data_IF_233119493627
#
_entry.id   IF_233119493627
#
_cell.length_a   1.000
_cell.length_b   1.000
_cell.length_c   1.000
_cell.angle_alpha   90.00
_cell.angle_beta   90.00
_cell.angle_gamma   90.00
#
_symmetry.space_group_name_H-M   'P 1'
#
loop_
_entity.id
_entity.type
_entity.pdbx_description
1 polymer ?
#
# COMPACT_ATOMS: atom_id res chain seq x y z
N UNK A 1 2.63 -20.61 8.35
CA UNK A 1 1.06 -20.04 8.20
C UNK A 1 1.04 -18.84 7.67
N UNK A 2 0.27 -18.68 6.78
CA UNK A 2 0.36 -17.40 5.92
C UNK A 2 -0.60 -15.93 6.62
N UNK A 3 -0.04 -15.54 6.54
CA UNK A 3 -0.43 -13.67 7.03
C UNK A 3 -1.39 -13.19 5.98
N UNK A 4 -2.53 -12.71 6.13
CA UNK A 4 -3.75 -12.45 5.18
C UNK A 4 -3.94 -10.81 5.64
N UNK A 5 -3.93 -9.81 4.85
CA UNK A 5 -4.24 -8.45 4.88
C UNK A 5 -5.56 -8.63 4.87
N UNK A 6 -6.74 -9.24 4.68
CA UNK A 6 -7.87 -9.48 4.90
C UNK A 6 -8.56 -10.31 6.57
N UNK A 7 -7.27 -10.78 7.46
CA UNK A 7 -7.37 -11.22 8.18
C UNK A 7 -6.13 -11.36 8.47
N UNK A 8 -5.73 -10.54 9.70
CA UNK A 8 -4.46 -9.91 10.37
C UNK A 8 -4.19 -10.86 11.06
N UNK A 9 -5.49 -11.13 12.38
CA UNK A 9 -5.05 -12.12 13.05
C UNK A 9 -5.54 -13.53 13.03
N UNK A 10 -5.48 -13.83 12.13
CA UNK A 10 -6.51 -15.63 11.93
C UNK A 10 -5.05 -16.48 12.42
N UNK A 11 -4.00 -16.07 12.89
CA UNK A 11 -2.96 -17.30 13.65
C UNK A 11 -3.56 -18.27 14.87
N UNK A 12 -4.41 -17.84 15.65
CA UNK A 12 -4.86 -19.20 16.56
C UNK A 12 -6.35 -19.79 16.19
N UNK A 13 -6.15 -20.53 15.66
CA UNK A 13 -7.16 -21.52 15.07
C UNK A 13 -7.62 -22.29 16.52
N UNK A 14 -6.96 -22.18 17.42
CA UNK A 14 -7.56 -22.64 18.27
C UNK A 14 -7.49 -21.29 19.85
N UNK A 15 -9.36 -21.07 19.56
CA UNK A 15 -9.75 -20.54 20.73
C UNK A 15 -9.78 -18.81 20.69
N UNK A 16 -10.59 -17.86 20.23
CA UNK A 16 -10.83 -16.36 19.63
C UNK A 16 -10.79 -16.04 18.75
N UNK A 17 -11.89 -16.09 17.63
CA UNK A 17 -11.86 -15.18 16.45
C UNK A 17 -11.35 -14.17 17.33
N UNK A 18 -10.73 -13.00 17.01
CA UNK A 18 -10.73 -11.71 17.70
C UNK A 18 -12.33 -11.38 16.88
N UNK A 19 -12.76 -10.23 17.72
CA UNK A 19 -14.13 -9.74 17.49
C UNK A 19 -13.80 -8.21 16.88
N UNK A 20 -14.49 -8.10 15.80
CA UNK A 20 -14.07 -6.44 14.92
C UNK A 20 -13.94 -5.23 16.60
N UNK A 21 -14.31 -5.27 17.22
CA UNK A 21 -14.03 -4.68 18.51
C UNK A 21 -12.55 -4.48 19.02
N UNK A 22 -11.77 -5.68 18.70
CA UNK A 22 -10.28 -5.47 19.14
C UNK A 22 -9.43 -5.10 17.84
N UNK A 23 -10.15 -4.95 16.41
CA UNK A 23 -9.31 -4.81 15.49
C UNK A 23 -9.59 -2.85 15.67
N UNK A 24 -11.21 -2.13 15.85
CA UNK A 24 -10.97 -1.17 16.12
C UNK A 24 -10.18 -0.59 17.36
N UNK A 25 -9.99 -1.30 18.58
CA UNK A 25 -9.13 -0.88 19.67
C UNK A 25 -7.80 -0.73 19.14
N UNK A 26 -7.35 -1.31 18.32
CA UNK A 26 -5.70 -1.58 18.22
C UNK A 26 -5.53 -1.01 16.92
N UNK A 27 -6.09 -0.55 16.26
CA UNK A 27 -6.03 -0.11 14.84
C UNK A 27 -4.91 1.05 14.95
N UNK A 28 -4.96 1.94 15.80
CA UNK A 28 -4.20 3.19 16.05
C UNK A 28 -2.19 2.80 16.77
N UNK A 29 -2.71 1.48 17.14
CA UNK A 29 -1.05 1.12 17.40
C UNK A 29 -0.05 0.74 16.02
N UNK A 30 -1.10 0.43 15.14
CA UNK A 30 -1.09 -0.30 13.74
C UNK A 30 -0.67 1.48 12.26
N UNK A 31 -0.98 2.54 13.05
CA UNK A 31 -0.54 4.19 12.20
C UNK A 31 0.72 4.46 12.37
N UNK A 32 0.84 5.46 11.11
CA UNK A 32 2.46 5.84 11.95
C UNK A 32 2.39 7.33 13.08
N UNK A 33 3.54 7.85 13.67
CA UNK A 33 3.01 9.07 14.52
C UNK A 33 2.23 9.87 14.17
N UNK A 34 1.55 10.83 14.36
CA UNK A 34 0.67 11.90 13.76
C UNK A 34 1.20 12.92 13.97
N UNK A 35 3.20 13.03 13.92
CA UNK A 35 3.60 14.31 13.89
C UNK A 35 4.12 13.75 12.57
N UNK A 36 4.47 12.88 11.83
CA UNK A 36 4.87 12.88 10.80
C UNK A 36 4.30 13.37 10.08
N UNK A 37 3.27 13.68 9.84
CA UNK A 37 2.66 14.54 8.49
C UNK A 37 2.94 16.17 8.54
N UNK A 38 3.77 16.42 9.45
CA UNK A 38 4.32 17.99 9.31
C UNK A 38 5.93 17.82 8.41
N UNK A 39 5.56 16.79 7.33
CA UNK A 39 7.73 16.60 6.91
C UNK A 39 7.96 17.40 6.16
N UNK A 40 9.41 18.05 6.50
CA UNK A 40 10.19 18.90 5.62
C UNK A 40 10.48 18.23 4.43
N UNK A 41 10.13 19.28 3.20
CA UNK A 41 9.82 18.81 1.64
C UNK A 41 11.21 17.26 1.93
N UNK A 42 12.48 17.63 2.35
CA UNK A 42 13.21 16.39 2.11
C UNK A 42 12.52 14.58 2.42
N UNK A 43 11.61 14.56 3.87
CA UNK A 43 11.20 13.86 4.10
C UNK A 43 10.31 13.05 2.77
N UNK A 44 9.65 14.40 2.51
CA UNK A 44 8.48 14.07 1.56
C UNK A 44 9.09 13.35 -0.35
N UNK A 45 10.07 13.76 -0.27
CA UNK A 45 11.05 13.92 -1.45
C UNK A 45 11.77 12.10 -1.05
N UNK A 46 11.90 11.86 -0.08
CA UNK A 46 12.85 10.42 0.56
C UNK A 46 11.60 9.13 0.51
N UNK A 47 10.13 9.52 1.12
CA UNK A 47 9.38 8.80 1.12
C UNK A 47 8.76 8.88 -0.21
N UNK A 48 8.28 9.44 -1.35
CA UNK A 48 7.92 8.94 -2.98
C UNK A 48 9.25 8.26 -3.72
N UNK A 49 10.58 8.73 -3.47
CA UNK A 49 11.71 7.76 -4.08
C UNK A 49 11.91 6.26 -3.13
N UNK A 50 11.07 6.36 -1.65
CA UNK A 50 11.27 4.76 -1.55
C UNK A 50 9.97 3.93 -1.81
N UNK A 51 8.82 4.48 -1.89
CA UNK A 51 7.24 4.00 -2.38
C UNK A 51 7.89 3.60 -3.71
N UNK A 52 8.21 4.58 -4.82
CA UNK A 52 8.59 4.14 -6.24
C UNK A 52 9.68 3.00 -6.15
N UNK A 53 10.74 2.52 -5.63
CA UNK A 53 11.62 1.62 -5.23
C UNK A 53 10.77 0.14 -5.22
N UNK A 54 9.68 0.48 -4.14
CA UNK A 54 9.43 -0.53 -3.52
C UNK A 54 8.38 -0.88 -4.60
N UNK A 55 7.65 -0.45 -5.45
CA UNK A 55 6.79 -0.76 -6.42
C UNK A 55 7.35 -1.22 -7.52
N UNK A 56 8.91 -0.70 -7.67
CA UNK A 56 9.32 -0.89 -9.07
C UNK A 56 10.11 -2.46 -8.99
N UNK A 57 10.20 -2.54 -7.44
CA UNK A 57 10.59 -4.20 -7.21
C UNK A 57 9.69 -5.36 -7.35
N UNK A 58 8.47 -4.90 -6.80
CA UNK A 58 7.57 -5.15 -6.48
C UNK A 58 6.83 -5.99 -8.06
N UNK A 59 6.86 -4.88 -8.89
CA UNK A 59 6.56 -5.25 -10.55
C UNK A 59 7.74 -6.19 -11.23
N UNK A 60 9.24 -5.82 -10.84
CA UNK A 60 10.18 -6.44 -11.36
C UNK A 60 9.95 -8.24 -10.92
N UNK A 61 10.02 -8.45 -9.68
CA UNK A 61 10.17 -9.77 -9.17
C UNK A 61 8.57 -10.27 -9.46
N UNK A 62 7.67 -9.42 -9.80
CA UNK A 62 5.87 -10.15 -9.71
C UNK A 62 6.02 -10.56 -8.55
N UNK A 63 5.96 -9.50 -7.29
CA UNK A 63 5.14 -9.88 -5.97
C UNK A 63 4.03 -9.51 -5.76
N UNK A 64 3.18 -10.54 -5.08
CA UNK A 64 2.17 -10.25 -4.84
C UNK A 64 1.59 -8.22 -4.27
N UNK A 65 0.96 -8.00 -4.89
CA UNK A 65 0.46 -6.36 -4.18
C UNK A 65 0.48 -5.92 -2.66
N UNK A 66 -0.34 -7.08 -2.13
CA UNK A 66 -0.23 -7.19 -0.20
C UNK A 66 1.27 -7.20 0.00
N UNK A 67 2.28 -7.85 -0.96
CA UNK A 67 3.96 -7.51 -0.07
C UNK A 67 4.30 -6.09 0.01
N UNK A 68 4.13 -5.60 -1.04
CA UNK A 68 4.72 -4.03 -1.45
C UNK A 68 3.78 -3.29 -0.13
N UNK A 69 2.50 -2.97 -0.35
CA UNK A 69 1.12 -2.14 0.37
C UNK A 69 2.21 -2.79 2.48
N UNK A 70 2.45 -4.33 2.36
CA UNK A 70 2.88 -4.23 3.46
C UNK A 70 4.58 -3.40 4.08
N UNK A 71 5.55 -3.66 3.25
CA UNK A 71 6.25 -3.18 2.80
C UNK A 71 6.30 -1.42 3.14
N UNK A 72 5.20 -0.77 2.56
CA UNK A 72 5.18 0.38 2.28
C UNK A 72 4.78 1.24 3.87
N UNK A 73 3.51 0.09 4.71
CA UNK A 73 3.08 0.20 6.14
C UNK A 73 4.11 0.29 7.05
N UNK A 74 5.25 -0.59 6.78
CA UNK A 74 6.48 -0.42 7.53
C UNK A 74 7.53 0.31 7.28
N UNK A 75 7.31 0.91 6.44
CA UNK A 75 8.56 2.19 5.77
C UNK A 75 7.93 3.77 6.32
N UNK A 76 6.72 3.61 6.79
CA UNK A 76 5.91 4.87 6.73
C UNK A 76 5.90 4.56 8.50
N UNK A 77 5.93 3.82 9.32
CA UNK A 77 5.57 3.61 10.79
C UNK A 77 7.22 3.66 10.78
N UNK A 78 8.21 2.88 10.31
CA UNK A 78 9.56 3.51 10.55
C UNK A 78 10.18 4.71 10.31
N UNK A 79 9.75 5.36 9.28
CA UNK A 79 10.17 6.91 9.01
C UNK A 79 9.30 7.83 10.39
N UNK A 80 8.12 7.12 10.49
CA UNK A 80 7.40 8.00 11.78
C UNK A 80 8.20 7.94 13.05
N UNK A 81 8.92 7.32 13.33
CA UNK A 81 9.59 7.17 14.56
C UNK A 81 11.18 7.09 14.73
N UNK A 82 11.93 7.10 13.33
CA UNK A 82 13.09 7.23 13.75
C UNK A 82 13.75 8.36 12.48
N UNK A 83 14.44 9.14 13.25
CA UNK A 83 15.53 10.50 12.84
C UNK A 83 16.47 9.20 11.19
N UNK A 84 16.08 9.55 9.99
CA UNK A 84 16.96 8.69 8.98
C UNK A 84 17.74 9.91 8.51
N UNK A 85 18.91 9.85 8.81
CA UNK A 85 20.14 10.59 8.03
C UNK A 85 19.91 10.48 6.91
N UNK A 86 19.04 11.78 6.01
CA UNK A 86 18.82 11.52 4.78
C UNK A 86 20.23 12.44 3.74
N UNK A 87 20.96 12.24 4.45
CA UNK A 87 22.85 12.38 3.62
C UNK A 87 23.12 11.24 3.10
N UNK A 88 22.86 10.42 3.32
CA UNK A 88 23.09 9.15 2.56
C UNK A 88 22.21 8.19 1.76
N UNK A 89 21.99 8.24 0.51
CA UNK A 89 20.94 8.01 -0.72
C UNK A 89 21.36 6.33 -0.28
N UNK A 90 22.44 5.63 0.23
CA UNK A 90 22.32 3.98 -0.18
C UNK A 90 21.20 3.78 1.19
N UNK A 91 21.02 4.38 2.10
CA UNK A 91 20.48 4.19 3.52
C UNK A 91 19.12 4.10 2.94
N UNK A 92 18.39 4.68 2.13
CA UNK A 92 17.14 4.60 1.38
C UNK A 92 16.88 3.06 1.15
N UNK A 93 17.77 2.74 0.66
CA UNK A 93 17.63 1.37 -0.70
C UNK A 93 17.67 0.52 0.63
N UNK A 94 18.62 0.78 1.19
CA UNK A 94 18.68 -0.42 2.58
C UNK A 94 17.33 -0.32 3.48
N UNK A 95 16.52 0.46 3.52
CA UNK A 95 15.44 0.37 4.24
C UNK A 95 14.72 0.02 3.63
N UNK A 96 14.39 0.19 2.46
CA UNK A 96 13.41 -0.42 1.46
C UNK A 96 13.35 -1.81 1.00
N UNK A 97 14.65 -2.09 0.89
CA UNK A 97 15.12 -3.87 1.10
C UNK A 97 14.58 -4.92 2.36
N UNK A 98 14.86 -3.91 2.92
CA UNK A 98 14.66 -4.37 4.36
C UNK A 98 12.79 -4.86 4.62
N UNK A 99 12.31 -3.37 4.39
CA UNK A 99 10.80 -3.31 4.28
C UNK A 99 9.97 -4.91 3.45
N UNK A 100 10.46 -4.82 2.07
CA UNK A 100 10.58 -5.80 1.16
C UNK A 100 10.57 -6.97 2.09
N UNK A 101 12.09 -7.68 2.16
CA UNK A 101 12.42 -8.58 2.85
C UNK A 101 11.43 -9.00 4.10
N UNK A 102 11.05 -8.13 4.64
CA UNK A 102 10.13 -8.14 6.19
C UNK A 102 8.79 -8.27 5.64
N UNK A 103 8.18 -7.66 4.59
CA UNK A 103 6.90 -8.26 4.04
C UNK A 103 7.09 -9.43 3.33
N UNK A 104 7.88 -9.88 3.00
CA UNK A 104 7.72 -11.07 2.16
C UNK A 104 7.96 -12.44 3.17
N UNK A 105 8.47 -12.21 4.53
CA UNK A 105 8.49 -13.22 5.06
C UNK A 105 7.55 -13.39 6.06
N UNK A 106 6.84 -11.93 6.07
CA UNK A 106 5.64 -12.18 6.55
C UNK A 106 4.21 -12.80 6.23
N UNK A 107 4.17 -12.89 4.51
CA UNK A 107 3.08 -13.26 3.50
C UNK A 107 4.33 -14.73 3.03
N UNK A 108 5.31 -15.20 3.59
CA UNK A 108 5.75 -16.63 2.96
C UNK A 108 6.19 -16.52 1.94
N UNK A 109 6.33 -15.30 1.20
CA UNK A 109 6.52 -15.17 -0.30
C UNK A 109 8.40 -15.14 -0.43
N UNK A 110 8.22 -16.47 -1.16
CA UNK A 110 10.02 -16.97 -1.30
C UNK A 110 10.61 -15.47 -2.40
N UNK A 111 11.54 -14.83 -0.90
CA UNK A 111 12.04 -13.83 -2.11
C UNK A 111 13.35 -13.50 -1.30
N UNK A 112 14.19 -14.14 -2.15
CA UNK A 112 15.91 -13.73 -1.75
C UNK A 112 16.11 -12.15 -1.67
N UNK A 113 17.47 -11.91 -0.68
CA UNK A 113 17.76 -10.55 -0.89
C UNK A 113 18.51 -10.35 -1.85
N UNK A 114 19.30 -11.25 -2.49
CA UNK A 114 19.93 -11.44 -4.09
C UNK A 114 18.53 -10.80 -5.33
N UNK A 115 17.66 -11.00 -5.10
CA UNK A 115 16.16 -10.79 -6.26
C UNK A 115 15.90 -9.28 -5.69
N UNK A 116 15.79 -8.68 -5.13
CA UNK A 116 15.34 -7.88 -3.96
C UNK A 116 16.40 -6.29 -4.13
N UNK A 117 18.13 -6.76 -4.87
CA UNK A 117 18.87 -5.82 -4.86
C UNK A 117 18.32 -4.22 -5.62
N UNK A 118 18.72 -3.01 -5.37
CA UNK A 118 17.95 -1.79 -6.23
C UNK A 118 19.50 -1.72 -6.82
N UNK A 119 19.90 -1.14 -8.33
CA UNK A 119 20.83 -0.98 -8.94
C UNK A 119 21.89 0.12 -7.83
N UNK A 120 22.74 0.02 -7.95
CA UNK A 120 24.06 0.83 -7.36
C UNK A 120 24.01 0.82 -6.32
N UNK A 121 23.46 -0.43 -5.31
CA UNK A 121 23.89 -0.70 -4.11
C UNK A 121 24.11 -1.93 -3.95
N UNK A 122 24.77 -2.75 -3.48
CA UNK A 122 24.80 -4.56 -3.23
C UNK A 122 24.74 -4.51 -1.81
N UNK A 123 23.75 -4.74 -0.76
CA UNK A 123 23.84 -5.11 0.47
C UNK A 123 23.97 -6.43 0.82
N UNK A 124 24.76 -7.45 1.67
CA UNK A 124 25.27 -8.17 1.92
C UNK A 124 23.81 -8.54 2.73
N UNK A 125 23.61 -9.79 3.04
CA UNK A 125 22.47 -10.34 3.85
C UNK A 125 22.31 -10.43 5.51
N UNK A 126 23.48 -10.30 6.21
CA UNK A 126 23.60 -9.67 7.36
C UNK A 126 23.41 -7.78 7.27
N UNK A 127 24.27 -7.21 6.55
CA UNK A 127 23.64 -5.51 6.22
C UNK A 127 22.11 -5.72 6.52
N UNK A 128 21.09 -6.41 5.44
CA UNK A 128 19.83 -6.39 5.67
C UNK A 128 19.26 -6.78 7.02
N UNK A 129 19.84 -8.15 7.56
CA UNK A 129 19.26 -8.38 8.99
C UNK A 129 19.53 -7.29 10.33
N UNK A 130 20.77 -6.77 10.18
CA UNK A 130 21.05 -5.68 11.06
C UNK A 130 19.39 -4.52 10.73
N UNK A 131 19.74 -3.73 9.55
CA UNK A 131 18.29 -2.93 9.53
C UNK A 131 16.75 -3.58 10.34
N UNK A 132 16.56 -4.87 9.34
CA UNK A 132 15.71 -5.57 9.43
C UNK A 132 15.44 -5.35 11.63
N UNK A 133 16.46 -5.41 12.27
CA UNK A 133 15.95 -5.49 13.46
C UNK A 133 15.71 -4.30 13.82
N UNK A 134 16.55 -3.12 13.63
CA UNK A 134 15.90 -2.02 13.58
C UNK A 134 14.65 -1.45 13.24
N UNK A 135 14.10 -2.03 12.40
CA UNK A 135 12.91 -1.73 12.13
C UNK A 135 12.00 -2.70 12.81
N UNK A 136 11.55 -3.76 13.25
CA UNK A 136 11.28 -4.49 14.14
C UNK A 136 11.06 -4.03 15.26
N UNK A 137 12.00 -3.23 16.19
CA UNK A 137 12.38 -2.72 16.69
C UNK A 137 11.29 -1.42 17.10
N UNK A 138 11.50 -0.69 15.79
CA UNK A 138 10.88 0.73 15.99
C UNK A 138 9.17 0.72 16.02
N UNK A 139 9.04 -0.93 15.07
CA UNK A 139 7.55 -1.19 14.92
C UNK A 139 7.32 -1.92 16.38
N UNK A 140 7.49 -2.21 17.35
CA UNK A 140 7.48 -2.90 18.47
C UNK A 140 7.25 -4.92 18.21
N UNK A 141 7.84 -5.09 17.29
CA UNK A 141 7.34 -6.14 16.64
C UNK A 141 6.07 -6.20 16.24
N UNK A 142 5.20 -5.11 15.78
CA UNK A 142 3.78 -5.63 15.46
C UNK A 142 3.96 -5.62 13.89
N UNK A 143 4.60 -6.74 12.96
CA UNK A 143 4.17 -6.70 11.50
C UNK A 143 3.32 -7.09 11.24
N UNK A 144 2.08 -7.96 11.98
CA UNK A 144 0.74 -8.35 11.45
C UNK A 144 -0.18 -6.50 11.49
N UNK A 145 0.17 -5.83 9.98
CA UNK A 145 -0.39 -4.47 10.80
C UNK A 145 -1.84 -4.46 10.35
N UNK A 146 -2.61 -3.81 11.17
CA UNK A 146 -4.23 -3.77 10.94
C UNK A 146 -4.38 -3.19 9.85
N UNK A 147 -4.97 -3.31 9.13
CA UNK A 147 -4.98 -2.52 7.55
C UNK A 147 -6.27 -2.40 7.29
N UNK A 148 -6.74 -1.72 6.26
CA UNK A 148 -8.33 -1.25 5.82
C UNK A 148 -9.17 -2.59 5.41
N UNK A 149 -8.39 -3.66 4.89
CA UNK A 149 -9.35 -4.78 4.24
C UNK A 149 -9.80 -5.72 5.35
N UNK A 150 -9.95 -5.79 6.68
CA UNK A 150 -10.67 -6.57 7.27
C UNK A 150 -12.26 -5.70 7.85
N UNK A 151 -11.57 -4.32 7.80
CA UNK A 151 -12.69 -3.43 7.85
C UNK A 151 -14.03 -3.25 6.71
N UNK A 152 -13.08 -3.45 5.67
CA UNK A 152 -13.66 -3.40 4.35
C UNK A 152 -14.84 -4.57 4.10
N UNK A 153 -14.15 -5.80 4.97
CA UNK A 153 -15.01 -7.27 5.13
C UNK A 153 -15.82 -6.66 5.69
N UNK A 154 -15.90 -6.46 6.78
CA UNK A 154 -16.46 -5.76 8.02
C UNK A 154 -18.06 -4.90 7.61
N UNK A 155 -17.74 -4.21 7.06
CA UNK A 155 -18.53 -3.11 6.25
C UNK A 155 -19.63 -3.84 5.28
N UNK A 156 -18.80 -4.56 4.25
CA UNK A 156 -19.76 -4.81 3.22
C UNK A 156 -20.70 -6.54 3.90
N UNK A 157 -20.27 -7.26 5.26
CA UNK A 157 -20.70 -8.00 5.08
C UNK A 157 -22.02 -7.48 6.48
N UNK A 158 -21.95 -6.30 6.83
CA UNK A 158 -23.26 -5.37 7.44
C UNK A 158 -24.13 -4.55 6.55
N UNK A 159 -23.87 -4.43 5.25
CA UNK A 159 -24.70 -4.09 4.30
C UNK A 159 -25.68 -4.84 3.98
N UNK A 160 -27.72 -3.86 4.48
CA UNK A 160 -28.12 -4.38 3.96
C UNK A 160 -28.75 -4.84 2.52
N UNK A 161 -27.45 -4.80 1.59
CA UNK A 161 -27.42 -5.63 0.21
C UNK A 161 -27.62 -6.78 -0.09
N UNK A 162 -28.84 -7.10 -0.40
CA UNK A 162 -29.10 -8.69 -0.92
C UNK A 162 -28.36 -9.01 -2.13
N UNK A 163 -28.22 -7.91 -3.04
CA UNK A 163 -27.25 -9.07 -4.30
C UNK A 163 -25.86 -9.11 -3.57
N UNK A 164 -24.92 -10.54 -3.78
CA UNK A 164 -24.20 -11.05 -3.72
C UNK A 164 -23.08 -10.36 -4.71
N UNK A 165 -23.65 -10.39 -5.88
CA UNK A 165 -22.73 -9.81 -7.17
C UNK A 165 -22.51 -8.70 -6.76
N UNK A 166 -23.40 -7.46 -6.72
CA UNK A 166 -22.98 -6.30 -6.18
C UNK A 166 -22.18 -6.23 -5.09
N UNK A 167 -22.09 -7.22 -3.91
CA UNK A 167 -21.26 -7.07 -2.91
C UNK A 167 -20.28 -7.21 -3.33
N UNK A 168 -19.51 -8.22 -4.05
CA UNK A 168 -18.31 -8.38 -4.95
C UNK A 168 -17.63 -7.56 -5.80
N UNK A 169 -18.53 -6.86 -6.22
CA UNK A 169 -18.30 -5.86 -7.13
C UNK A 169 -17.84 -4.51 -6.69
N UNK A 170 -18.30 -4.24 -5.91
CA UNK A 170 -18.20 -3.25 -4.86
C UNK A 170 -17.05 -3.43 -3.96
N UNK A 171 -16.57 -4.51 -3.09
CA UNK A 171 -15.43 -5.36 -2.42
C UNK A 171 -14.40 -5.00 -3.36
N UNK A 172 -13.70 -5.36 -4.63
CA UNK A 172 -13.37 -5.01 -5.50
C UNK A 172 -12.85 -4.03 -6.03
N UNK A 173 -13.65 -2.70 -6.32
CA UNK A 173 -13.23 -1.41 -6.09
C UNK A 173 -13.03 -0.76 -4.98
N UNK A 174 -13.60 -1.08 -3.93
CA UNK A 174 -13.27 -0.28 -2.77
C UNK A 174 -11.24 -1.14 -2.38
N UNK A 175 -11.04 -2.57 -2.63
CA UNK A 175 -10.04 -2.85 -3.04
C UNK A 175 -9.08 -2.11 -3.50
N UNK A 176 -9.62 -1.59 -4.82
CA UNK A 176 -8.93 -0.59 -5.75
C UNK A 176 -8.27 0.73 -5.42
N UNK A 177 -9.26 1.24 -4.40
CA UNK A 177 -9.65 2.22 -4.21
C UNK A 177 -8.46 2.35 -2.67
N UNK A 178 -8.73 1.63 -2.41
CA UNK A 178 -7.50 1.23 -1.00
C UNK A 178 -5.89 1.19 -1.22
N UNK A 179 -5.77 0.35 -2.17
CA UNK A 179 -4.68 0.26 -2.62
C UNK A 179 -3.92 1.43 -3.35
N UNK A 180 -4.59 2.30 -3.87
CA UNK A 180 -4.22 3.54 -4.55
C UNK A 180 -4.19 4.90 -3.59
N UNK A 181 -4.73 5.04 -2.55
CA UNK A 181 -5.27 5.81 -1.42
C UNK A 181 -3.54 5.11 -0.62
N UNK A 182 -3.16 4.41 -0.30
CA UNK A 182 -1.92 3.70 0.52
C UNK A 182 -0.95 4.88 0.21
N UNK A 183 -0.78 5.18 -1.40
CA UNK A 183 0.61 6.13 -1.55
C UNK A 183 0.47 7.52 -0.87
N UNK A 184 -1.01 8.33 -1.18
CA UNK A 184 -1.26 9.40 -0.93
C UNK A 184 -1.19 9.64 0.60
N UNK A 185 0.31 10.63 0.69
CA UNK A 185 0.28 11.26 2.25
C UNK A 185 -0.68 11.76 2.93
N UNK A 186 -1.47 12.49 2.76
CA UNK A 186 -3.19 12.46 3.30
C UNK A 186 -4.02 11.58 3.66
N UNK A 187 -3.65 10.49 3.26
CA UNK A 187 -4.60 9.52 3.95
C UNK A 187 -3.77 8.32 4.68
N UNK A 188 -2.25 9.11 5.07
CA UNK A 188 -1.60 8.33 6.39
C UNK A 188 -2.32 8.97 8.00
N UNK A 189 -3.00 10.05 8.02
CA UNK A 189 -3.53 10.68 9.05
C UNK A 189 -4.95 9.63 9.45
N UNK A 190 -5.48 8.81 8.79
CA UNK A 190 -6.81 8.33 8.79
C UNK A 190 -6.42 6.88 9.09
N UNK A 191 -7.58 6.19 9.98
CA UNK A 191 -7.69 5.29 10.79
C UNK A 191 -8.36 4.11 9.68
N UNK A 192 -7.41 3.25 9.73
CA UNK A 192 -7.62 1.94 8.56
C UNK A 192 -9.16 1.95 8.55
N UNK A 193 -9.62 1.92 9.69
CA UNK A 193 -11.31 1.25 9.75
C UNK A 193 -11.58 2.69 9.03
N UNK A 194 -11.80 3.78 8.95
CA UNK A 194 -11.73 5.29 8.07
C UNK A 194 -11.82 5.47 6.89
N UNK A 195 -10.31 4.83 6.55
CA UNK A 195 -10.05 4.71 5.06
C UNK A 195 -10.60 3.42 4.06
N UNK A 196 -11.09 1.85 4.69
CA UNK A 196 -12.21 0.92 4.45
C UNK A 196 -13.99 1.98 4.54
N UNK A 197 -14.08 2.59 5.26
CA UNK A 197 -15.66 2.52 4.73
C UNK A 197 -15.58 3.91 3.52
N UNK A 198 -14.67 4.69 3.75
CA UNK A 198 -14.68 5.91 2.80
C UNK A 198 -14.29 5.38 1.69
N UNK A 199 -13.16 3.94 1.51
CA UNK A 199 -13.52 3.51 -0.08
C UNK A 199 -14.61 2.49 -0.34
N UNK A 200 -15.62 2.17 0.97
CA UNK A 200 -16.88 1.34 0.02
C UNK A 200 -17.55 2.48 -0.09
N UNK A 201 -17.65 3.28 0.60
CA UNK A 201 -18.85 4.56 0.00
C UNK A 201 -18.40 5.39 -0.95
N UNK A 202 -17.15 5.55 -1.55
CA UNK A 202 -16.63 6.30 -2.81
C UNK A 202 -16.98 4.85 -4.12
N UNK A 203 -16.26 3.80 -4.05
CA UNK A 203 -17.07 2.62 -4.85
C UNK A 203 -18.43 2.99 -5.08
N UNK A 204 -19.26 2.63 -4.24
CA UNK A 204 -20.84 2.58 -4.11
C UNK A 204 -21.54 3.96 -4.93
N UNK A 205 -20.52 5.16 -4.51
CA UNK A 205 -20.87 6.65 -5.43
C UNK A 205 -21.24 5.94 -7.47
N UNK A 206 -19.49 5.33 -7.63
CA UNK A 206 -19.33 5.30 -8.43
C UNK A 206 -20.27 4.03 -9.34
N UNK A 207 -20.58 2.74 -8.66
CA UNK A 207 -21.04 1.73 -8.98
C UNK A 207 -22.50 1.62 -8.84
N UNK A 208 -23.01 2.53 -7.72
CA UNK A 208 -24.54 1.83 -7.70
C UNK A 208 -24.62 3.14 -6.84
N UNK A 209 -24.86 4.31 -7.34
CA UNK A 209 -25.38 6.14 -7.02
C UNK A 209 -26.80 6.18 -6.44
N UNK A 210 -27.38 5.03 -6.60
CA UNK A 210 -28.99 4.73 -5.97
C UNK A 210 -28.84 4.22 -4.53
N UNK A 211 -27.95 3.34 -3.95
CA UNK A 211 -27.81 2.64 -2.68
C UNK A 211 -26.39 3.96 -1.84
N UNK A 212 -25.89 4.70 -2.67
CA UNK A 212 -24.90 5.29 -1.94
C UNK A 212 -25.15 6.39 -0.86
N UNK A 213 -26.60 6.80 -0.38
CA UNK A 213 -26.85 7.81 0.51
C UNK A 213 -26.95 6.80 1.61
N UNK A 214 -27.80 5.52 1.02
CA UNK A 214 -28.45 4.64 2.45
C UNK A 214 -27.24 4.24 2.83
N UNK A 215 -26.11 3.53 2.27
CA UNK A 215 -24.55 3.18 2.82
C UNK A 215 -24.09 3.79 3.29
N UNK A 216 -23.86 4.85 3.03
CA UNK A 216 -23.41 6.21 3.78
C UNK A 216 -24.18 6.52 5.03
N UNK A 217 -25.07 6.29 5.25
CA UNK A 217 -25.89 6.70 6.61
C UNK A 217 -25.30 5.62 7.47
N UNK A 218 -25.77 4.52 6.47
CA UNK A 218 -25.54 3.21 7.90
C UNK A 218 -23.68 3.07 8.10
N UNK A 219 -22.85 3.29 7.26
CA UNK A 219 -21.55 2.82 7.88
C UNK A 219 -21.08 4.20 8.75
N UNK A 220 -21.95 5.51 8.58
CA UNK A 220 -21.62 6.43 8.89
C UNK A 220 -21.85 6.56 10.77
N UNK A 221 -23.23 5.52 10.82
CA UNK A 221 -23.87 4.96 12.11
C UNK A 221 -22.70 4.18 13.36
N UNK A 222 -21.55 3.51 12.88
CA UNK A 222 -20.83 2.90 13.11
C UNK A 222 -20.10 3.94 14.25
N UNK A 223 -20.61 3.49 15.51
CA UNK A 223 -19.81 4.28 16.80
C UNK A 223 -18.64 4.22 17.00
N UNK A 224 -17.42 3.52 16.35
CA UNK A 224 -16.31 3.70 15.85
C UNK A 224 -15.44 4.26 15.34
N UNK A 225 -16.32 5.26 14.53
CA UNK A 225 -16.08 5.70 13.67
C UNK A 225 -15.85 7.33 13.91
N UNK A 226 -15.06 8.02 13.56
CA UNK A 226 -15.53 9.50 13.64
C UNK A 226 -15.81 10.01 12.64
N UNK A 227 -17.10 11.02 12.26
CA UNK A 227 -17.64 11.41 11.68
C UNK A 227 -17.23 12.79 10.98
N UNK A 228 -16.44 13.16 11.51
CA UNK A 228 -15.65 14.27 11.00
C UNK A 228 -14.28 13.98 10.42
N UNK A 229 -13.73 13.08 10.50
CA UNK A 229 -12.59 12.08 10.02
C UNK A 229 -13.20 11.86 8.65
N UNK A 230 -14.19 10.77 8.30
CA UNK A 230 -14.72 9.87 7.79
C UNK A 230 -15.07 10.98 6.93
N UNK A 231 -16.00 11.87 7.03
CA UNK A 231 -16.09 13.06 5.85
C UNK A 231 -14.84 13.38 5.14
N UNK A 232 -13.91 14.03 5.78
CA UNK A 232 -12.99 14.53 5.20
C UNK A 232 -11.99 13.13 4.28
N UNK A 233 -12.24 11.89 5.33
CA UNK A 233 -11.47 11.10 3.99
C UNK A 233 -12.50 10.62 2.92
N UNK A 234 -13.60 10.67 2.76
CA UNK A 234 -14.57 10.49 1.35
C UNK A 234 -14.06 11.59 0.60
N UNK A 235 -14.44 12.68 0.67
CA UNK A 235 -13.43 13.97 0.12
C UNK A 235 -12.39 13.64 -0.83
N UNK A 236 -11.49 13.32 0.22
CA UNK A 236 -9.97 13.07 -0.31
C UNK A 236 -10.32 11.72 -0.76
N UNK A 237 -10.27 10.42 -1.05
CA UNK A 237 -10.59 9.92 -1.80
C UNK A 237 -11.04 9.48 -3.47
N UNK A 238 -12.46 10.59 -3.49
CA UNK A 238 -13.16 10.98 -4.09
C UNK A 238 -12.67 11.73 -5.28
N UNK A 239 -11.71 12.87 -4.54
CA UNK A 239 -11.39 13.91 -5.51
C UNK A 239 -9.70 12.59 -6.47
N UNK A 240 -9.25 11.91 -5.52
CA UNK A 240 -7.92 10.94 -5.75
C UNK A 240 -8.97 9.75 -6.74
N UNK A 241 -9.86 9.31 -6.84
CA UNK A 241 -10.19 8.46 -7.83
C UNK A 241 -10.62 9.27 -9.25
N UNK A 242 -11.02 10.76 -8.99
CA UNK A 242 -11.35 11.42 -10.25
C UNK A 242 -10.10 11.58 -10.76
N UNK A 243 -8.79 11.89 -9.87
CA UNK A 243 -7.51 12.40 -10.70
C UNK A 243 -7.39 11.09 -11.49
N UNK A 244 -7.14 9.87 -10.92
CA UNK A 244 -6.90 8.65 -11.31
C UNK A 244 -7.66 8.10 -12.84
N UNK A 245 -9.33 8.17 -13.45
CA UNK A 245 -9.90 8.55 -14.31
C UNK A 245 -9.44 9.26 -15.66
N UNK A 246 -8.92 10.51 -15.03
CA UNK A 246 -8.74 11.36 -16.06
C UNK A 246 -7.57 11.09 -17.00
N UNK A 247 -6.45 10.64 -15.82
CA UNK A 247 -5.28 10.31 -16.20
C UNK A 247 -5.08 8.76 -17.10
N UNK A 248 -5.92 7.88 -16.55
CA UNK A 248 -6.81 6.42 -17.58
C UNK A 248 -6.96 7.01 -18.40
N UNK A 249 -7.61 8.20 -18.59
CA UNK A 249 -8.36 8.79 -20.37
C UNK A 249 -7.26 9.13 -21.12
N UNK A 250 -6.00 9.83 -20.92
CA UNK A 250 -4.66 10.16 -21.65
C UNK A 250 -4.11 9.87 -21.84
N UNK A 251 -3.68 8.29 -21.42
CA UNK A 251 -2.64 7.71 -22.15
C UNK A 251 -3.22 6.74 -22.87
N UNK A 252 -3.37 7.61 -24.28
CA UNK A 252 -3.38 7.03 -25.71
C UNK A 252 -2.27 6.60 -25.94
N UNK A 253 -1.66 5.76 -26.52
CA UNK A 253 -0.87 5.46 -26.95
C UNK A 253 0.92 6.14 -27.34
N UNK A 254 1.46 6.18 -26.63
CA UNK A 254 2.46 7.28 -26.81
C UNK A 254 4.10 7.03 -26.06
N UNK A 255 3.76 6.31 -24.84
CA UNK A 255 5.05 5.91 -23.99
C UNK A 255 5.48 4.38 -24.39
N UNK A 256 5.23 3.75 -24.99
CA UNK A 256 5.41 2.34 -25.41
C UNK A 256 6.51 2.42 -27.03
N UNK A 257 6.94 3.55 -27.32
CA UNK A 257 8.40 3.78 -28.35
C UNK A 257 9.48 4.32 -27.42
N UNK A 258 9.50 3.01 -27.27
CA UNK A 258 11.49 2.83 -27.07
C UNK A 258 12.17 2.44 -27.89
N UNK A 259 12.23 3.31 -28.84
CA UNK A 259 13.42 3.43 -30.24
C UNK A 259 14.70 2.93 -29.57
N UNK A 260 14.97 1.72 -29.97
CA UNK A 260 16.73 1.45 -29.84
C UNK A 260 17.18 1.94 -30.90
N UNK A 261 18.33 2.58 -30.34
CA UNK A 261 19.31 2.73 -31.70
C UNK A 261 19.54 2.11 -32.54
N UNK A 262 19.84 2.49 -33.49
CA UNK A 262 20.32 1.66 -34.08
C UNK A 262 21.88 1.17 -33.95
N UNK A 263 22.22 -0.32 -33.80
CA UNK A 263 23.51 -0.71 -33.81
C UNK A 263 24.47 -0.29 -35.19
N UNK A 264 25.67 0.42 -34.89
CA UNK A 264 26.86 0.32 -35.97
C UNK A 264 27.75 -0.73 -36.31
N UNK A 265 26.66 -1.56 -36.83
CA UNK A 265 27.36 -2.81 -37.07
C UNK A 265 27.01 -2.71 -38.70
N UNK A 266 26.58 -2.62 -39.51
CA UNK A 266 25.59 -2.34 -41.06
C UNK A 266 26.85 -1.92 -41.67
N UNK A 267 27.91 -1.50 -41.78
CA UNK A 267 28.85 0.06 -42.54
C UNK A 267 29.55 -1.24 -43.09
N UNK A 268 29.67 -2.67 -42.99
CA UNK A 268 31.03 -3.33 -43.85
C UNK A 268 30.40 -4.47 -44.83
N UNK A 269 29.39 -4.86 -45.00
CA UNK A 269 29.08 -6.13 -46.15
C UNK A 269 28.82 -5.13 -47.40
N UNK A 270 29.42 -3.91 -48.01
CA UNK A 270 28.68 -3.65 -49.51
C UNK A 270 29.87 -2.24 -50.00
N UNK A 271 31.12 -3.64 -50.18
CA UNK A 271 32.30 -3.00 -51.13
C UNK A 271 33.09 -4.19 -51.32
N UNK A 272 32.84 -5.68 -52.32
CA UNK A 272 33.47 -6.27 -53.52
C UNK A 272 32.66 -7.23 -54.00
N UNK A 273 32.65 -6.85 -55.18
CA UNK A 273 32.63 -7.90 -56.06
C UNK A 273 32.31 -6.83 -57.27
N UNK A 274 33.23 -6.56 -58.59
CA UNK A 274 34.06 -6.93 -60.09
C UNK A 274 32.30 -6.47 -60.34
#
# INVERSE_FOLDING_TARGET
MEFDLEDPLSCFKEQQAYTITELFASESDHMPAPNYLNSTHFRASFRCEAISLILQVQFSCNLDPSVAYLAINYLHRFMSRQEIPMEKPWLLKLVVISCLSLASKMKNTPLSISDIQIEGCIFESQTVGKMELLILGALEWRMRSITPFPFLHFFISSTELKDPSLKQVLKEQATKIIFNAHNDIKLLEYKPSTIAASALISASRELCPQQYTMLRASIAACENLDEDSLTKCIDLMQEMVMWTEANESTIDTSFLSTETPVSVLERSIKRRRI
#
